data_IF_395383358671
#
_entry.id   IF_395383358671
#
_cell.length_a   1.000
_cell.length_b   1.000
_cell.length_c   1.000
_cell.angle_alpha   90.00
_cell.angle_beta   90.00
_cell.angle_gamma   90.00
#
_symmetry.space_group_name_H-M   'P 1'
#
loop_
_entity.id
_entity.type
_entity.pdbx_description
1 polymer ?
#
# COMPACT_ATOMS: atom_id res chain seq x y z
N UNK A 1 -17.40 3.84 9.24
CA UNK A 1 -16.59 3.94 10.15
C UNK A 1 -14.86 3.87 9.48
N UNK A 2 -13.91 4.32 9.82
CA UNK A 2 -12.07 3.85 9.36
C UNK A 2 -12.45 2.50 9.84
N UNK A 3 -11.88 1.92 8.98
CA UNK A 3 -11.62 0.28 9.03
C UNK A 3 -10.78 0.10 9.92
N UNK A 4 -10.95 -0.64 10.77
CA UNK A 4 -9.77 -0.97 12.33
C UNK A 4 -9.27 -1.84 12.36
N UNK A 5 -7.65 -2.02 12.50
CA UNK A 5 -6.65 -2.30 12.38
C UNK A 5 -6.21 -3.20 13.95
N UNK A 6 -6.37 -4.28 13.84
CA UNK A 6 -5.67 -4.83 15.11
C UNK A 6 -4.35 -5.95 14.89
N UNK A 7 -3.54 -5.75 15.71
CA UNK A 7 -2.23 -6.72 15.83
C UNK A 7 -2.58 -7.57 17.26
N UNK A 8 -1.77 -8.86 16.26
CA UNK A 8 -1.84 -10.04 17.53
C UNK A 8 0.01 -10.45 17.10
N UNK A 9 0.76 -10.56 18.53
CA UNK A 9 1.60 -11.13 19.08
C UNK A 9 1.45 -12.27 18.03
N UNK A 10 0.94 -12.92 18.24
CA UNK A 10 0.98 -14.80 17.35
C UNK A 10 -0.61 -15.14 17.23
N UNK A 11 -1.23 -16.22 16.26
CA UNK A 11 -1.95 -16.76 15.78
C UNK A 11 -1.71 -18.27 15.67
N UNK A 12 -1.89 -18.88 16.53
CA UNK A 12 -1.96 -20.57 17.04
C UNK A 12 -2.79 -21.25 16.88
N UNK A 13 -2.37 -22.26 15.08
CA UNK A 13 -2.86 -23.10 14.77
C UNK A 13 -3.61 -23.73 15.96
N UNK A 14 -5.16 -24.20 15.77
CA UNK A 14 -6.08 -24.95 16.35
C UNK A 14 -5.39 -26.63 16.75
N UNK A 15 -4.64 -27.28 15.83
CA UNK A 15 -3.77 -28.19 15.60
C UNK A 15 -2.51 -27.99 14.62
N UNK A 16 -1.48 -28.51 15.36
CA UNK A 16 0.35 -27.77 14.30
C UNK A 16 0.41 -29.31 13.62
N UNK A 17 1.10 -29.02 13.16
CA UNK A 17 1.73 -29.72 12.12
C UNK A 17 2.04 -31.19 12.63
N UNK A 18 1.89 -32.32 12.05
CA UNK A 18 2.90 -33.12 12.23
C UNK A 18 1.66 -34.32 12.85
N UNK A 19 1.98 -35.64 14.05
CA UNK A 19 1.09 -36.76 13.75
C UNK A 19 0.38 -36.30 15.26
N UNK A 20 -1.14 -36.97 15.11
CA UNK A 20 -1.72 -36.26 16.83
C UNK A 20 -2.13 -37.61 16.67
N UNK A 21 -2.52 -38.17 18.12
CA UNK A 21 -2.81 -39.19 18.43
C UNK A 21 -4.26 -39.34 19.30
N UNK A 22 -4.98 -39.38 18.78
CA UNK A 22 -6.44 -38.97 19.58
C UNK A 22 -6.99 -40.49 20.38
N UNK A 23 -7.11 -40.54 22.07
CA UNK A 23 -7.41 -41.55 22.92
C UNK A 23 -8.73 -41.21 23.04
N UNK A 24 -9.53 -42.37 22.45
CA UNK A 24 -11.10 -42.68 23.46
C UNK A 24 -10.67 -43.25 24.57
N UNK A 25 -11.24 -42.81 25.65
CA UNK A 25 -11.24 -43.67 26.67
C UNK A 25 -13.32 -43.53 27.28
N UNK A 26 -13.58 -44.65 27.31
CA UNK A 26 -14.71 -45.04 27.87
C UNK A 26 -14.88 -46.09 28.88
N UNK A 27 -15.46 -45.58 29.97
CA UNK A 27 -15.74 -46.14 31.36
C UNK A 27 -17.31 -46.35 31.75
N UNK A 28 -17.38 -47.75 31.52
CA UNK A 28 -19.05 -48.17 31.84
C UNK A 28 -19.11 -48.56 33.06
N UNK A 29 -20.19 -48.18 33.67
CA UNK A 29 -19.77 -48.54 35.40
C UNK A 29 -21.69 -48.91 35.91
N UNK A 30 -21.87 -50.17 36.16
CA UNK A 30 -23.04 -50.51 36.74
C UNK A 30 -23.85 -51.89 36.45
N UNK A 31 -24.87 -51.88 37.87
CA UNK A 31 -25.14 -53.52 38.60
C UNK A 31 -23.45 -54.64 38.73
N UNK A 32 -22.64 -53.88 39.49
CA UNK A 32 -21.59 -54.88 40.05
C UNK A 32 -20.11 -54.73 38.73
N UNK A 33 -20.79 -53.73 37.48
CA UNK A 33 -20.01 -54.18 36.36
C UNK A 33 -19.03 -52.91 35.85
N UNK A 34 -17.16 -53.04 36.04
CA UNK A 34 -16.81 -51.75 36.29
C UNK A 34 -15.76 -52.28 35.02
N UNK A 35 -16.01 -51.87 33.58
CA UNK A 35 -15.27 -51.78 32.54
C UNK A 35 -14.73 -50.41 31.93
N UNK A 36 -13.83 -50.50 31.08
CA UNK A 36 -12.37 -49.62 30.79
C UNK A 36 -12.39 -49.84 29.44
N UNK A 37 -12.84 -49.23 28.29
CA UNK A 37 -12.61 -49.15 26.84
C UNK A 37 -11.44 -48.32 26.64
N UNK A 38 -10.33 -48.80 26.04
CA UNK A 38 -9.58 -48.08 25.37
C UNK A 38 -9.42 -47.82 23.52
N UNK A 39 -9.12 -46.96 22.89
CA UNK A 39 -8.62 -46.86 21.35
C UNK A 39 -8.35 -46.03 21.35
N UNK A 40 -7.60 -45.69 19.97
CA UNK A 40 -6.73 -44.62 19.69
C UNK A 40 -6.57 -44.26 18.11
N UNK A 41 -6.99 -43.22 17.56
CA UNK A 41 -6.59 -43.25 16.17
C UNK A 41 -5.27 -42.13 15.85
N UNK A 42 -4.10 -42.16 15.15
CA UNK A 42 -3.76 -41.74 14.60
C UNK A 42 -3.95 -40.75 13.43
N UNK A 43 -4.19 -39.57 13.80
CA UNK A 43 -3.90 -38.77 12.26
C UNK A 43 -3.01 -37.45 12.51
N UNK A 44 -2.77 -36.98 10.69
CA UNK A 44 -1.55 -36.38 10.34
C UNK A 44 -2.12 -35.25 9.58
N UNK A 45 -1.44 -33.84 10.76
CA UNK A 45 -1.89 -33.01 9.82
C UNK A 45 -1.03 -32.08 9.01
N UNK A 46 -1.16 -31.99 8.19
CA UNK A 46 -0.61 -31.59 6.79
C UNK A 46 -0.12 -30.25 7.10
N UNK A 47 0.81 -29.26 6.43
CA UNK A 47 1.07 -27.93 6.48
C UNK A 47 2.32 -27.63 5.28
N UNK A 48 2.52 -26.44 4.72
CA UNK A 48 3.72 -26.12 4.16
C UNK A 48 5.13 -26.03 5.02
N UNK A 49 5.78 -27.21 4.23
CA UNK A 49 7.22 -27.05 5.00
C UNK A 49 8.73 -26.35 3.66
N UNK A 50 8.74 -26.92 3.02
CA UNK A 50 9.77 -26.13 1.75
C UNK A 50 9.43 -25.89 0.82
N UNK A 51 8.23 -25.62 0.35
CA UNK A 51 7.09 -24.14 -1.19
C UNK A 51 5.85 -23.97 -0.35
N UNK A 52 5.89 -22.59 -0.58
CA UNK A 52 4.67 -21.87 -0.64
C UNK A 52 3.84 -22.06 -1.34
N UNK A 53 2.53 -22.07 -1.11
CA UNK A 53 1.16 -21.72 -2.21
C UNK A 53 1.23 -20.69 -2.48
N UNK A 54 1.10 -20.50 -3.71
CA UNK A 54 1.37 -18.95 -4.40
C UNK A 54 -0.05 -18.38 -3.43
N UNK A 55 -1.52 -18.69 -3.34
CA UNK A 55 -2.20 -18.33 -2.32
C UNK A 55 -1.77 -17.83 -1.16
N UNK A 56 -1.18 -18.47 -0.15
CA UNK A 56 -1.02 -17.95 1.09
C UNK A 56 0.42 -16.72 0.81
N UNK A 57 0.56 -16.35 -0.27
CA UNK A 57 1.38 -15.14 -0.33
C UNK A 57 0.44 -13.51 -0.49
N UNK A 58 0.12 -12.92 0.35
CA UNK A 58 -0.62 -11.87 -0.02
C UNK A 58 0.04 -10.58 -0.15
N UNK A 59 1.70 -10.20 0.27
CA UNK A 59 2.21 -9.48 -0.11
C UNK A 59 3.56 -9.25 -0.27
N UNK A 60 4.38 -8.17 -0.97
CA UNK A 60 5.44 -8.11 -0.29
C UNK A 60 6.03 -6.75 -0.08
N UNK A 61 6.76 -6.32 0.51
CA UNK A 61 7.33 -4.72 0.97
C UNK A 61 8.74 -4.51 0.90
N UNK A 62 9.60 -4.00 0.18
CA UNK A 62 9.05 -3.18 -0.89
C UNK A 62 8.55 -4.18 -1.76
N UNK A 63 8.35 -3.92 -2.81
CA UNK A 63 7.07 -4.75 -4.52
C UNK A 63 8.36 -5.28 -4.99
N UNK A 64 8.77 -6.51 -5.34
CA UNK A 64 8.95 -7.49 -6.31
C UNK A 64 9.91 -5.83 -7.68
N UNK A 65 11.34 -5.81 -7.94
CA UNK A 65 11.33 -4.92 -9.05
C UNK A 65 10.98 -3.21 -8.43
N UNK A 66 10.62 -2.98 -7.42
CA UNK A 66 10.14 -1.58 -6.99
C UNK A 66 11.27 -0.68 -6.74
N UNK A 67 11.61 0.75 -7.43
CA UNK A 67 13.14 0.94 -6.61
C UNK A 67 12.07 2.17 -6.26
N UNK A 68 13.32 2.96 -5.16
CA UNK A 68 12.59 3.55 -4.13
C UNK A 68 13.85 4.07 -2.75
N UNK A 69 13.33 4.74 -1.90
CA UNK A 69 13.89 5.36 -0.69
C UNK A 69 13.44 4.32 0.30
N UNK A 70 13.73 2.92 0.36
CA UNK A 70 13.85 1.92 0.95
C UNK A 70 14.45 1.68 1.93
N UNK A 71 15.78 2.80 2.27
CA UNK A 71 16.91 2.51 3.30
C UNK A 71 16.22 2.82 4.49
N UNK A 72 15.48 3.48 4.92
CA UNK A 72 14.64 3.49 6.23
C UNK A 72 13.32 2.55 6.28
N UNK A 73 13.35 1.09 5.58
CA UNK A 73 12.36 0.06 5.86
C UNK A 73 13.32 -0.80 6.17
N UNK A 74 12.51 -1.56 6.97
CA UNK A 74 12.94 -3.22 7.40
C UNK A 74 12.08 -3.72 6.39
N UNK A 75 12.40 -4.48 5.15
CA UNK A 75 11.76 -5.46 4.45
C UNK A 75 11.02 -6.12 4.99
N UNK A 76 9.43 -6.93 4.38
CA UNK A 76 8.45 -7.82 5.25
C UNK A 76 7.56 -8.23 4.22
N UNK A 77 7.45 -9.74 4.47
CA UNK A 77 6.70 -10.14 3.59
C UNK A 77 5.60 -10.53 4.41
N UNK A 78 3.87 -10.72 3.55
CA UNK A 78 2.58 -10.89 4.28
C UNK A 78 1.81 -11.68 3.78
N UNK A 79 1.58 -12.48 4.51
CA UNK A 79 1.29 -14.01 4.46
C UNK A 79 -0.62 -14.19 4.38
N UNK A 80 -1.11 -14.69 3.13
CA UNK A 80 -2.99 -15.16 3.65
C UNK A 80 -2.96 -16.15 4.62
N UNK A 81 -1.93 -17.39 5.02
CA UNK A 81 -2.13 -18.33 5.77
C UNK A 81 -1.91 -17.64 7.23
N UNK A 82 -2.60 -16.96 7.77
CA UNK A 82 -2.10 -16.53 9.48
C UNK A 82 -1.57 -17.17 10.17
N UNK A 83 -1.83 -18.43 9.98
CA UNK A 83 -1.12 -19.14 11.60
C UNK A 83 0.16 -19.76 10.90
N UNK A 84 0.44 -19.66 9.47
CA UNK A 84 1.41 -20.48 9.10
C UNK A 84 3.01 -20.29 9.43
N UNK A 85 3.72 -19.37 10.10
CA UNK A 85 4.72 -19.12 11.12
C UNK A 85 4.49 -19.60 12.52
N UNK A 86 3.53 -20.33 12.78
CA UNK A 86 3.14 -21.10 14.13
C UNK A 86 2.61 -22.35 13.86
N UNK A 87 2.75 -22.82 12.40
CA UNK A 87 2.40 -24.37 12.50
C UNK A 87 3.49 -25.46 12.68
N UNK A 88 4.69 -25.01 12.57
CA UNK A 88 6.15 -25.82 12.87
C UNK A 88 6.74 -24.88 13.80
N UNK A 89 7.77 -25.94 14.46
CA UNK A 89 8.64 -25.44 15.46
C UNK A 89 9.92 -24.74 15.09
N UNK A 90 10.63 -24.11 15.69
CA UNK A 90 11.90 -23.93 15.46
C UNK A 90 12.54 -24.89 16.45
N UNK A 91 12.06 -25.31 17.72
CA UNK A 91 12.45 -26.25 18.70
C UNK A 91 12.41 -25.61 19.74
N UNK A 92 12.63 -25.77 21.04
CA UNK A 92 12.31 -25.63 22.51
C UNK A 92 12.73 -23.72 22.64
N UNK A 93 12.57 -23.36 23.18
CA UNK A 93 10.90 -22.89 23.86
C UNK A 93 9.51 -23.04 22.46
N UNK A 94 8.04 -23.52 22.57
CA UNK A 94 7.87 -23.96 21.88
C UNK A 94 7.13 -22.44 21.46
N UNK A 95 6.10 -22.06 20.36
CA UNK A 95 5.32 -21.00 19.92
C UNK A 95 6.33 -19.96 19.40
N UNK A 96 7.76 -20.33 18.81
CA UNK A 96 8.73 -19.12 18.69
C UNK A 96 8.60 -19.59 17.04
N UNK A 97 8.52 -18.58 16.19
CA UNK A 97 7.88 -18.82 14.77
C UNK A 97 9.59 -19.67 13.57
N UNK A 98 8.77 -20.55 13.03
CA UNK A 98 9.90 -20.83 12.32
C UNK A 98 10.47 -20.25 10.64
N UNK A 99 9.89 -19.38 11.09
CA UNK A 99 10.64 -18.92 9.27
C UNK A 99 11.35 -17.38 9.69
N UNK A 100 11.98 -17.19 8.75
CA UNK A 100 13.03 -15.70 8.81
C UNK A 100 12.77 -15.31 7.49
N UNK A 101 13.10 -13.64 7.68
CA UNK A 101 13.28 -13.04 6.23
C UNK A 101 14.58 -12.82 6.20
N UNK A 102 15.65 -13.31 5.41
CA UNK A 102 16.83 -12.70 5.21
C UNK A 102 16.99 -11.80 3.79
N UNK A 103 17.91 -10.69 4.33
CA UNK A 103 18.14 -9.82 3.75
C UNK A 103 19.87 -9.65 3.19
N UNK A 104 19.79 -9.91 1.87
CA UNK A 104 21.77 -9.86 1.34
C UNK A 104 21.46 -8.32 0.45
N UNK A 105 22.19 -8.12 0.96
CA UNK A 105 22.48 -6.39 0.14
C UNK A 105 23.68 -6.54 -0.54
N UNK A 106 24.34 -5.30 -1.59
CA UNK A 106 25.53 -5.66 -2.70
C UNK A 106 26.66 -5.78 -2.22
N UNK A 107 27.14 -5.69 -0.67
CA UNK A 107 28.46 -6.55 0.00
C UNK A 107 28.29 -7.95 -0.16
N UNK A 108 27.15 -8.47 0.05
CA UNK A 108 26.90 -9.74 0.42
C UNK A 108 27.33 -10.66 -0.76
N UNK A 109 27.46 -11.97 -1.02
CA UNK A 109 27.75 -12.68 -2.05
C UNK A 109 26.06 -12.85 -2.23
N UNK A 110 25.61 -12.80 -3.69
CA UNK A 110 24.12 -12.75 -4.01
C UNK A 110 23.98 -13.74 -3.56
N UNK A 111 22.92 -14.40 -3.18
CA UNK A 111 22.46 -15.86 -2.64
C UNK A 111 21.71 -16.74 -3.79
N UNK A 112 22.46 -17.70 -4.28
CA UNK A 112 21.94 -18.85 -5.55
C UNK A 112 21.06 -19.61 -5.11
N UNK A 113 19.69 -18.81 -5.39
CA UNK A 113 18.75 -19.97 -5.37
C UNK A 113 18.51 -21.15 -6.56
N UNK A 114 18.66 -22.18 -5.44
CA UNK A 114 18.85 -23.87 -6.90
C UNK A 114 17.81 -24.29 -6.59
N UNK A 115 17.29 -24.70 -7.32
CA UNK A 115 15.88 -25.70 -7.65
C UNK A 115 16.69 -26.84 -7.91
N UNK A 116 15.88 -27.63 -6.42
CA UNK A 116 15.98 -28.88 -5.95
C UNK A 116 15.33 -30.06 -5.62
N UNK A 117 15.32 -31.24 -4.67
CA UNK A 117 14.28 -31.72 -4.35
C UNK A 117 14.32 -31.64 -2.70
N UNK A 118 13.65 -32.52 -2.02
CA UNK A 118 13.58 -32.67 -0.27
C UNK A 118 14.82 -33.56 -0.35
N UNK A 119 14.73 -34.14 -0.75
CA UNK A 119 16.20 -35.30 -0.88
C UNK A 119 17.66 -33.90 -0.62
N UNK A 120 17.87 -33.61 -1.57
CA UNK A 120 19.00 -32.59 -1.41
C UNK A 120 18.48 -31.68 0.15
N UNK A 121 17.74 -31.83 1.18
CA UNK A 121 17.51 -30.79 2.03
C UNK A 121 17.72 -31.58 3.37
N UNK A 122 17.91 -33.07 3.17
CA UNK A 122 17.78 -34.22 3.91
C UNK A 122 19.01 -33.80 5.59
N UNK A 123 19.84 -33.38 4.33
CA UNK A 123 21.11 -33.47 5.89
C UNK A 123 21.23 -32.14 6.55
N UNK A 124 20.01 -31.15 6.28
CA UNK A 124 19.98 -30.12 6.70
C UNK A 124 18.80 -30.29 7.81
N UNK A 125 17.50 -30.92 7.72
CA UNK A 125 16.40 -31.38 7.48
C UNK A 125 16.46 -32.18 7.65
N UNK A 126 16.83 -33.20 8.61
CA UNK A 126 17.03 -34.36 8.88
C UNK A 126 15.46 -35.56 9.37
N UNK A 127 14.55 -34.51 9.92
CA UNK A 127 13.37 -35.21 10.22
C UNK A 127 12.22 -34.93 9.10
N UNK A 128 12.06 -36.34 8.72
CA UNK A 128 10.45 -36.50 7.35
C UNK A 128 9.67 -36.21 7.74
N UNK A 129 8.46 -35.43 7.03
CA UNK A 129 7.11 -35.34 7.59
C UNK A 129 6.52 -36.03 7.11
N UNK A 130 4.98 -36.00 7.73
CA UNK A 130 4.06 -37.04 7.12
C UNK A 130 3.59 -36.41 6.02
N UNK A 131 3.69 -37.71 4.72
CA UNK A 131 3.44 -37.41 3.17
C UNK A 131 4.53 -36.54 2.75
N UNK A 132 5.58 -36.67 3.02
CA UNK A 132 7.04 -36.51 2.29
C UNK A 132 7.89 -37.06 1.57
N UNK A 133 8.16 -36.69 0.46
CA UNK A 133 9.00 -37.94 -0.50
C UNK A 133 9.67 -36.98 -0.96
N UNK A 134 10.69 -37.84 -1.24
CA UNK A 134 12.49 -37.05 -1.36
C UNK A 134 12.39 -36.50 -2.97
N UNK A 135 11.67 -36.45 -3.73
CA UNK A 135 11.14 -36.30 -4.79
C UNK A 135 10.78 -35.11 -5.13
N UNK A 136 10.27 -34.68 -4.41
CA UNK A 136 8.92 -33.34 -4.44
C UNK A 136 10.09 -31.70 -4.26
N UNK A 137 9.61 -31.12 -5.43
CA UNK A 137 10.56 -29.89 -6.05
C UNK A 137 10.27 -29.02 -4.97
N UNK A 138 11.76 -28.57 -4.15
CA UNK A 138 12.33 -27.24 -3.07
C UNK A 138 13.04 -26.33 -3.70
N UNK A 139 12.91 -25.38 -3.27
CA UNK A 139 14.19 -24.44 -3.95
C UNK A 139 14.83 -24.66 -2.47
N UNK A 140 16.21 -23.96 -2.24
CA UNK A 140 17.54 -23.62 -1.35
C UNK A 140 18.40 -23.14 -1.82
N UNK A 141 19.18 -22.04 -0.39
CA UNK A 141 19.88 -21.57 -0.57
C UNK A 141 21.44 -22.35 0.13
N UNK A 142 22.68 -22.37 -0.46
CA UNK A 142 23.36 -22.39 0.68
C UNK A 142 24.27 -21.02 1.23
N UNK A 143 24.29 -20.50 2.30
CA UNK A 143 24.85 -19.09 2.76
C UNK A 143 25.79 -19.53 3.55
N UNK A 144 27.06 -19.01 3.54
CA UNK A 144 28.04 -18.54 4.23
C UNK A 144 27.97 -18.94 5.55
N UNK A 145 28.63 -19.50 6.79
CA UNK A 145 28.09 -19.50 8.15
C UNK A 145 28.46 -18.46 8.56
N UNK A 146 29.55 -17.30 8.46
CA UNK A 146 29.71 -16.36 8.50
C UNK A 146 28.80 -15.05 8.34
N UNK A 147 28.28 -15.57 7.22
CA UNK A 147 27.40 -14.14 6.88
C UNK A 147 26.07 -14.65 7.57
N UNK A 148 25.96 -15.91 7.52
CA UNK A 148 24.38 -16.37 8.42
C UNK A 148 24.85 -15.61 9.66
N UNK A 149 25.99 -15.90 10.31
CA UNK A 149 25.96 -15.59 11.65
C UNK A 149 25.86 -13.59 11.87
N UNK A 150 25.96 -13.22 10.58
CA UNK A 150 25.68 -11.62 10.84
C UNK A 150 24.76 -11.08 10.54
N UNK A 151 23.60 -12.10 9.42
CA UNK A 151 22.15 -11.75 8.96
C UNK A 151 21.08 -12.42 9.48
N UNK A 152 21.47 -13.64 10.36
CA UNK A 152 20.09 -14.38 10.79
C UNK A 152 20.04 -13.67 12.27
N UNK A 153 18.32 -13.33 12.65
CA UNK A 153 17.35 -13.17 13.58
C UNK A 153 18.11 -14.54 14.92
N UNK A 154 18.08 -13.99 15.88
CA UNK A 154 18.14 -14.36 16.91
C UNK A 154 16.92 -15.32 17.53
N UNK A 155 17.03 -16.13 18.03
CA UNK A 155 15.85 -17.25 18.53
C UNK A 155 14.79 -15.99 19.42
N UNK A 156 14.96 -15.20 20.56
CA UNK A 156 14.43 -14.66 20.76
C UNK A 156 14.12 -13.30 20.23
N UNK A 157 14.38 -13.12 18.88
CA UNK A 157 14.28 -11.94 17.82
C UNK A 157 13.05 -12.82 17.75
N UNK A 158 12.32 -13.49 17.04
CA UNK A 158 11.97 -14.25 16.29
C UNK A 158 10.27 -13.97 16.25
N UNK A 159 10.24 -13.77 17.63
CA UNK A 159 8.57 -13.29 18.17
C UNK A 159 8.43 -11.51 17.73
N UNK A 160 9.52 -11.06 17.65
CA UNK A 160 9.48 -9.76 17.97
C UNK A 160 9.46 -9.71 15.84
N UNK A 161 10.12 -10.10 15.20
CA UNK A 161 10.16 -10.48 14.09
C UNK A 161 8.57 -10.55 12.98
N UNK A 162 8.12 -11.74 13.98
CA UNK A 162 6.76 -12.10 13.43
C UNK A 162 5.46 -11.69 14.06
N UNK A 163 4.68 -11.25 13.30
CA UNK A 163 3.19 -11.13 14.19
C UNK A 163 1.91 -11.44 12.94
N UNK A 164 0.87 -11.06 14.08
CA UNK A 164 -0.15 -11.17 12.80
C UNK A 164 -1.12 -9.81 12.61
N UNK A 165 -1.78 -9.66 11.59
CA UNK A 165 -2.81 -8.12 11.74
C UNK A 165 -3.97 -8.67 11.33
N UNK A 166 -4.72 -8.24 11.29
CA UNK A 166 -6.66 -8.55 11.37
C UNK A 166 -7.46 -7.43 11.15
N UNK A 167 -7.60 -7.31 9.48
CA UNK A 167 -8.52 -6.46 9.09
C UNK A 167 -9.67 -6.48 9.02
N UNK A 168 -10.59 -5.50 9.93
CA UNK A 168 -12.05 -5.57 9.78
C UNK A 168 -12.75 -5.57 8.51
N UNK A 169 -13.89 -6.40 8.20
CA UNK A 169 -14.31 -6.14 6.76
C UNK A 169 -14.69 -5.12 6.71
N UNK A 170 -14.72 -4.60 5.48
CA UNK A 170 -14.43 -3.03 4.67
C UNK A 170 -16.41 -2.79 5.10
N UNK A 171 -16.89 -1.54 5.41
CA UNK A 171 -17.87 -1.43 5.61
C UNK A 171 -19.12 -1.05 4.25
N UNK A 172 -18.35 -1.29 3.01
CA UNK A 172 -19.33 -1.50 1.81
C UNK A 172 -19.70 -3.04 1.46
N UNK A 173 -19.04 -4.04 2.29
CA UNK A 173 -19.14 -5.53 2.42
C UNK A 173 -20.13 -5.68 3.10
N UNK A 174 -20.25 -4.83 4.11
CA UNK A 174 -21.54 -4.98 5.09
C UNK A 174 -22.61 -4.88 4.99
N UNK A 175 -22.75 -3.71 3.50
CA UNK A 175 -24.28 -2.77 3.02
C UNK A 175 -24.49 -4.13 1.97
N UNK A 176 -23.89 -5.11 1.19
CA UNK A 176 -24.41 -6.39 0.17
C UNK A 176 -25.12 -7.17 0.86
N UNK A 177 -25.55 -7.26 1.88
CA UNK A 177 -26.81 -8.13 2.72
C UNK A 177 -26.03 -9.36 3.17
N UNK A 178 -24.23 -9.57 2.75
CA UNK A 178 -23.90 -10.48 3.06
C UNK A 178 -23.52 -10.69 4.83
N UNK A 179 -24.33 -11.58 5.18
CA UNK A 179 -24.21 -11.91 6.94
C UNK A 179 -22.98 -12.24 6.72
N UNK A 180 -22.05 -11.03 7.68
CA UNK A 180 -20.74 -10.95 8.97
C UNK A 180 -19.55 -11.56 7.43
N UNK A 181 -19.11 -11.12 6.45
CA UNK A 181 -18.03 -11.07 5.67
C UNK A 181 -16.56 -11.16 7.33
N UNK A 182 -16.24 -12.51 7.06
CA UNK A 182 -15.33 -12.71 8.53
C UNK A 182 -13.97 -11.71 7.86
N UNK A 183 -13.59 -11.35 9.27
CA UNK A 183 -12.61 -10.16 9.23
C UNK A 183 -11.07 -11.36 8.38
N UNK A 184 -10.35 -10.31 7.97
CA UNK A 184 -9.80 -11.25 6.98
C UNK A 184 -7.95 -10.92 7.57
N UNK A 185 -7.74 -12.41 8.17
CA UNK A 185 -6.25 -12.04 9.58
C UNK A 185 -4.99 -12.82 8.00
N UNK A 186 -3.89 -11.83 8.28
CA UNK A 186 -2.44 -12.12 8.03
C UNK A 186 -1.59 -12.58 8.73
N UNK A 187 -0.47 -12.89 8.35
CA UNK A 187 0.77 -12.85 8.93
C UNK A 187 1.60 -12.05 8.55
N UNK A 188 2.86 -11.97 9.29
CA UNK A 188 3.46 -10.69 8.80
C UNK A 188 5.05 -11.45 9.31
N UNK A 189 6.09 -11.57 8.27
CA UNK A 189 7.69 -11.80 8.73
C UNK A 189 8.06 -10.95 7.98
N UNK A 190 8.52 -9.54 9.20
CA UNK A 190 9.71 -8.60 8.91
C UNK A 190 11.66 -9.07 8.86
N UNK A 191 11.98 -8.37 8.44
CA UNK A 191 13.60 -8.68 8.42
C UNK A 191 14.09 -8.02 9.21
N UNK A 192 15.34 -8.84 9.95
CA UNK A 192 16.10 -7.71 11.35
C UNK A 192 17.20 -6.84 10.84
N UNK A 193 16.92 -6.75 9.47
CA UNK A 193 18.38 -6.10 8.73
C UNK A 193 17.33 -4.95 7.65
N UNK A 194 18.10 -4.07 7.24
CA UNK A 194 17.85 -2.92 6.92
C UNK A 194 18.53 -3.02 4.95
N UNK A 195 17.76 -2.46 4.53
CA UNK A 195 18.86 -2.04 3.10
C UNK A 195 19.38 -1.40 2.96
N UNK A 196 20.62 -1.45 1.99
CA UNK A 196 21.64 -0.09 2.35
C UNK A 196 21.00 0.45 0.80
N UNK A 197 21.12 1.95 0.81
CA UNK A 197 21.26 3.07 0.39
C UNK A 197 22.22 3.25 -1.27
N UNK A 198 21.39 3.20 -2.54
CA UNK A 198 22.23 2.79 -3.93
C UNK A 198 22.37 1.57 -4.14
N UNK A 199 21.68 0.89 -3.88
CA UNK A 199 21.70 -0.75 -4.09
C UNK A 199 20.61 -1.61 -4.28
N UNK A 200 20.95 -2.68 -4.86
CA UNK A 200 20.05 -3.94 -5.16
C UNK A 200 19.83 -4.59 -3.92
N UNK A 201 19.40 -5.09 -3.33
CA UNK A 201 18.91 -6.06 -2.12
C UNK A 201 18.02 -6.84 -2.33
N UNK A 202 18.34 -8.36 -1.93
CA UNK A 202 17.62 -9.64 -2.45
C UNK A 202 16.78 -10.00 -1.19
N UNK A 203 15.60 -10.51 -0.78
CA UNK A 203 14.98 -11.24 0.14
C UNK A 203 14.64 -12.42 -0.13
N UNK A 204 14.77 -13.02 0.92
CA UNK A 204 14.54 -14.61 0.89
C UNK A 204 13.56 -14.89 2.45
N UNK A 205 12.64 -15.56 1.94
CA UNK A 205 11.80 -15.97 2.79
C UNK A 205 12.33 -18.07 3.44
N UNK A 206 13.24 -17.68 4.47
CA UNK A 206 13.53 -18.83 4.87
C UNK A 206 12.88 -20.08 5.73
N UNK A 207 12.98 -21.38 5.95
CA UNK A 207 12.74 -22.10 6.88
C UNK A 207 14.18 -21.96 7.75
N UNK A 208 13.57 -21.87 8.96
CA UNK A 208 14.58 -22.29 10.44
C UNK A 208 13.97 -23.30 11.24
N UNK A 209 13.17 -24.39 10.57
CA UNK A 209 12.41 -25.50 11.54
C UNK A 209 13.77 -26.39 11.95
N UNK A 210 13.48 -26.69 12.98
CA UNK A 210 14.39 -27.45 13.85
C UNK A 210 15.92 -27.02 14.66
N UNK A 211 16.27 -25.39 13.80
CA UNK A 211 17.37 -24.76 14.35
C UNK A 211 17.61 -23.96 15.21
N UNK A 212 16.77 -24.25 16.63
CA UNK A 212 16.47 -23.60 18.04
C UNK A 212 17.96 -23.54 18.45
N UNK A 213 18.49 -24.52 18.46
CA UNK A 213 19.80 -24.66 19.27
C UNK A 213 21.16 -24.11 18.67
N UNK A 214 20.66 -23.60 17.02
CA UNK A 214 21.82 -23.42 15.71
C UNK A 214 21.65 -21.45 15.64
N UNK A 215 20.69 -21.38 16.69
CA UNK A 215 20.31 -19.38 17.02
C UNK A 215 20.97 -19.01 18.31
N UNK A 216 21.79 -18.23 18.19
CA UNK A 216 22.75 -17.38 17.67
C UNK A 216 24.03 -18.47 17.24
N UNK A 217 23.62 -18.67 15.65
CA UNK A 217 24.72 -19.54 15.04
C UNK A 217 26.52 -19.00 15.29
N UNK A 218 27.03 -20.39 16.33
CA UNK A 218 28.33 -20.21 16.47
C UNK A 218 28.74 -20.74 15.22
N UNK A 219 30.43 -19.84 14.62
CA UNK A 219 30.95 -20.22 13.46
C UNK A 219 31.48 -21.18 13.40
N UNK A 220 31.91 -22.07 14.50
CA UNK A 220 32.89 -23.48 14.60
C UNK A 220 31.64 -24.48 14.77
N UNK A 221 30.64 -24.52 14.94
CA UNK A 221 30.02 -25.32 14.87
C UNK A 221 29.36 -25.19 13.85
N UNK A 222 29.11 -24.49 12.59
CA UNK A 222 28.66 -24.73 11.46
C UNK A 222 29.64 -24.80 10.20
N UNK A 223 29.68 -25.87 9.67
CA UNK A 223 30.96 -26.00 8.19
C UNK A 223 31.31 -24.59 7.71
N UNK A 224 31.44 -24.83 6.19
CA UNK A 224 31.78 -23.76 5.28
C UNK A 224 30.18 -22.90 5.31
N UNK A 225 29.28 -23.60 4.97
CA UNK A 225 28.08 -22.98 4.82
C UNK A 225 27.02 -23.50 5.49
N UNK A 226 25.66 -22.90 5.36
CA UNK A 226 24.17 -23.30 5.56
C UNK A 226 23.43 -23.73 5.08
N UNK A 227 22.99 -24.54 4.57
CA UNK A 227 21.97 -24.91 3.63
C UNK A 227 20.30 -24.42 4.14
N UNK A 228 19.79 -23.85 3.58
CA UNK A 228 18.31 -23.23 4.29
C UNK A 228 17.39 -23.28 3.40
N UNK A 229 16.03 -23.95 3.06
CA UNK A 229 15.09 -24.09 2.37
C UNK A 229 14.69 -22.69 2.18
N UNK A 230 13.93 -22.60 1.15
CA UNK A 230 13.48 -20.65 0.89
C UNK A 230 12.20 -21.49 0.01
N UNK A 231 11.08 -20.03 0.89
CA UNK A 231 9.89 -20.78 0.60
C UNK A 231 9.46 -19.16 -0.71
N UNK A 232 10.47 -18.03 -0.49
CA UNK A 232 10.07 -17.26 -1.59
C UNK A 232 11.18 -16.61 -1.65
N UNK A 233 11.34 -15.45 -2.33
CA UNK A 233 12.33 -14.60 -2.85
C UNK A 233 12.05 -13.70 -3.65
N UNK A 234 12.56 -12.50 -3.96
CA UNK A 234 12.30 -11.11 -4.71
C UNK A 234 13.41 -10.27 -4.33
N UNK A 235 13.74 -9.25 -5.16
CA UNK A 235 14.74 -8.13 -4.83
C UNK A 235 13.79 -6.61 -5.18
N UNK A 236 14.78 -5.63 -4.63
CA UNK A 236 14.06 -4.52 -5.20
C UNK A 236 15.36 -3.52 -5.04
N UNK A 237 14.98 -1.76 -5.30
CA UNK A 237 16.59 -1.20 -5.57
C UNK A 237 16.28 -0.21 -4.52
N UNK A 238 16.99 0.44 -3.82
CA UNK A 238 17.31 1.48 -2.57
C UNK A 238 17.97 2.28 -3.36
N UNK A 239 17.51 3.28 -3.47
CA UNK A 239 18.19 4.96 -4.00
C UNK A 239 19.32 5.89 -3.15
N UNK A 240 20.11 5.81 -3.72
CA UNK A 240 21.44 6.70 -2.66
C UNK A 240 21.76 7.74 -2.40
N UNK A 241 20.13 8.52 -1.97
CA UNK A 241 20.03 9.88 -1.72
C UNK A 241 19.91 10.35 -2.93
N UNK A 242 19.55 11.91 -3.00
CA UNK A 242 18.80 12.77 -2.58
C UNK A 242 17.55 12.81 -3.12
N UNK A 243 16.17 13.15 -2.71
CA UNK A 243 16.01 13.62 -1.23
C UNK A 243 14.76 13.34 -0.20
N UNK A 244 14.87 13.00 0.97
CA UNK A 244 14.18 13.38 2.41
C UNK A 244 13.84 14.49 2.37
N UNK A 245 12.47 14.84 2.77
CA UNK A 245 12.42 15.92 2.24
C UNK A 245 13.49 16.91 4.02
N UNK A 246 13.40 16.10 4.78
CA UNK A 246 14.39 16.39 6.25
C UNK A 246 15.83 17.14 5.45
N UNK A 247 16.28 16.18 4.68
CA UNK A 247 17.28 16.13 4.06
C UNK A 247 17.60 17.83 3.07
N UNK A 248 16.55 17.81 2.00
CA UNK A 248 16.05 18.76 1.21
C UNK A 248 15.99 20.46 1.74
N UNK A 249 15.04 20.47 2.97
CA UNK A 249 15.24 20.87 4.02
C UNK A 249 16.50 21.48 4.81
N UNK A 250 16.39 20.23 5.38
CA UNK A 250 18.02 20.33 6.49
C UNK A 250 19.28 21.37 4.99
N UNK A 251 18.87 21.08 3.83
CA UNK A 251 20.22 21.98 2.60
C UNK A 251 19.59 22.99 2.37
N UNK A 252 18.30 23.92 3.03
CA UNK A 252 18.02 25.10 2.26
C UNK A 252 18.60 26.30 2.58
N UNK A 253 19.37 26.99 2.01
CA UNK A 253 20.03 27.99 2.51
C UNK A 253 18.88 29.11 3.18
N UNK A 254 19.51 29.32 4.52
CA UNK A 254 18.48 30.02 5.44
C UNK A 254 18.43 31.33 5.31
N UNK A 255 19.69 32.58 4.59
CA UNK A 255 19.83 32.77 4.67
C UNK A 255 19.99 33.95 3.34
N UNK A 256 18.90 34.97 2.65
CA UNK A 256 18.10 35.23 3.93
C UNK A 256 16.70 34.41 4.83
N UNK A 257 15.64 34.58 5.41
CA UNK A 257 14.63 33.70 5.58
C UNK A 257 13.48 33.14 4.75
N UNK A 258 14.01 33.26 3.71
CA UNK A 258 13.11 33.29 2.22
C UNK A 258 13.49 31.98 1.53
N UNK A 259 12.62 31.07 0.98
CA UNK A 259 12.99 30.11 0.24
C UNK A 259 13.67 30.69 -1.43
N UNK A 260 14.79 30.20 -1.02
CA UNK A 260 15.73 31.40 -2.62
C UNK A 260 16.38 29.83 -3.75
N UNK A 261 16.24 29.30 -4.79
CA UNK A 261 17.35 28.86 -5.46
C UNK A 261 18.49 29.40 -4.89
N UNK A 262 19.30 28.26 -4.53
CA UNK A 262 21.13 28.67 -4.76
C UNK A 262 21.60 29.42 -6.01
N UNK A 263 21.27 29.28 -6.99
CA UNK A 263 21.98 29.73 -8.00
C UNK A 263 20.60 31.04 -8.82
N UNK A 264 19.91 31.75 -8.29
CA UNK A 264 19.98 33.28 -8.40
C UNK A 264 20.45 33.81 -9.27
N UNK A 265 20.92 33.49 -10.17
CA UNK A 265 21.93 34.49 -11.37
C UNK A 265 20.89 35.37 -11.54
N UNK A 266 20.05 35.14 -11.59
CA UNK A 266 18.17 36.09 -12.76
C UNK A 266 17.67 36.98 -11.48
N UNK A 267 17.13 37.96 -11.67
CA UNK A 267 16.14 38.61 -10.61
C UNK A 267 14.77 38.25 -10.56
N UNK A 268 14.31 37.25 -11.54
CA UNK A 268 13.17 36.64 -11.29
C UNK A 268 13.15 35.50 -10.46
N UNK A 269 14.43 34.99 -10.05
CA UNK A 269 14.96 33.63 -9.05
C UNK A 269 14.80 34.31 -7.92
N UNK A 270 15.65 35.91 -7.77
CA UNK A 270 15.47 36.45 -6.36
C UNK A 270 14.15 36.39 -5.99
N UNK A 271 12.86 36.76 -6.86
CA UNK A 271 11.30 36.80 -6.38
C UNK A 271 10.89 35.41 -6.48
N UNK A 272 11.35 34.39 -6.57
CA UNK A 272 10.64 32.85 -6.18
C UNK A 272 10.38 32.75 -7.45
N UNK A 273 10.72 32.92 -8.55
CA UNK A 273 9.93 32.38 -10.27
C UNK A 273 11.13 31.37 -10.45
N UNK A 274 10.54 30.08 -11.06
CA UNK A 274 11.54 28.94 -11.45
C UNK A 274 11.32 29.49 -13.34
N UNK A 275 12.25 28.80 -14.13
CA UNK A 275 12.22 28.67 -15.29
C UNK A 275 12.27 27.14 -15.80
N UNK A 276 10.78 27.18 -16.25
CA UNK A 276 9.92 25.84 -16.38
C UNK A 276 9.89 25.75 -18.19
N UNK A 277 10.70 24.77 -18.58
CA UNK A 277 9.67 24.02 -20.07
C UNK A 277 8.07 23.93 -19.95
N UNK A 278 7.60 24.69 -21.03
CA UNK A 278 6.44 24.93 -20.82
C UNK A 278 5.59 24.52 -22.70
N UNK A 279 4.94 23.71 -22.53
CA UNK A 279 4.10 23.41 -23.91
C UNK A 279 2.88 23.73 -24.06
N UNK A 280 3.16 24.71 -24.97
CA UNK A 280 1.86 25.54 -25.70
C UNK A 280 0.44 24.72 -26.30
N UNK A 281 -0.43 25.14 -26.14
CA UNK A 281 -1.59 23.79 -26.95
C UNK A 281 -1.55 23.71 -28.26
N UNK A 282 -0.49 24.60 -29.43
CA UNK A 282 -0.39 24.43 -30.43
C UNK A 282 0.82 23.23 -30.63
N UNK A 283 1.12 22.44 -29.36
CA UNK A 283 2.72 22.01 -29.48
C UNK A 283 4.12 22.55 -29.15
N UNK A 284 4.26 23.63 -29.20
CA UNK A 284 5.28 24.65 -29.83
C UNK A 284 5.60 24.20 -27.76
N UNK A 285 7.34 24.13 -27.45
CA UNK A 285 7.49 23.92 -26.67
C UNK A 285 8.55 25.46 -26.45
N UNK A 286 8.38 26.04 -25.15
CA UNK A 286 9.25 27.20 -24.62
C UNK A 286 9.62 27.51 -23.63
N UNK A 287 9.82 28.29 -22.90
CA UNK A 287 10.34 28.06 -21.66
C UNK A 287 9.26 29.68 -20.95
N UNK A 288 8.66 29.30 -19.66
CA UNK A 288 7.91 30.39 -19.16
C UNK A 288 8.73 30.32 -17.66
N UNK A 289 7.77 31.24 -17.34
CA UNK A 289 7.99 31.48 -15.99
C UNK A 289 7.03 30.91 -15.05
N UNK A 290 7.44 30.45 -13.93
CA UNK A 290 6.30 29.70 -12.84
C UNK A 290 6.94 30.41 -11.49
N UNK A 291 6.02 30.69 -10.72
CA UNK A 291 6.18 30.74 -8.98
C UNK A 291 5.01 30.67 -8.42
N UNK A 292 5.45 29.71 -7.56
CA UNK A 292 4.68 28.82 -6.14
C UNK A 292 3.88 30.07 -5.39
N UNK A 293 2.81 29.39 -4.81
CA UNK A 293 2.39 30.29 -3.55
C UNK A 293 3.32 30.68 -2.40
N UNK A 294 4.24 29.98 -2.56
CA UNK A 294 5.28 30.19 -1.28
C UNK A 294 5.92 30.94 -1.57
N UNK A 295 6.24 32.30 -1.77
CA UNK A 295 7.00 33.56 -2.26
C UNK A 295 8.13 34.07 -1.23
N UNK A 296 8.65 34.48 -1.46
CA UNK A 296 9.73 35.15 -1.14
C UNK A 296 10.45 36.00 -0.75
N UNK A 297 9.55 36.84 -1.46
CA UNK A 297 8.88 38.54 -1.19
C UNK A 297 7.59 38.75 -0.66
N UNK A 298 7.19 39.42 0.02
CA UNK A 298 5.73 40.18 0.35
C UNK A 298 5.49 40.93 -1.06
N UNK A 299 4.13 40.85 -1.40
CA UNK A 299 3.70 41.50 -2.37
C UNK A 299 2.77 41.93 -2.74
N UNK A 300 2.26 42.95 -2.98
CA UNK A 300 1.18 43.97 -2.87
C UNK A 300 0.49 43.34 -2.90
N UNK A 301 -1.01 43.53 -1.94
CA UNK A 301 -2.18 42.23 -2.55
C UNK A 301 -3.02 43.09 -4.27
N UNK A 302 -2.48 41.77 -4.98
CA UNK A 302 -3.51 42.08 -6.59
C UNK A 302 -4.73 42.22 -6.40
N UNK A 303 -5.21 43.54 -7.32
CA UNK A 303 -6.32 43.60 -7.51
C UNK A 303 -7.18 42.20 -7.47
N UNK A 304 -8.54 42.08 -6.89
CA UNK A 304 -9.31 40.65 -7.02
C UNK A 304 -8.99 40.42 -8.56
N UNK A 305 -8.79 39.62 -9.04
CA UNK A 305 -9.32 38.70 -10.53
C UNK A 305 -10.84 38.81 -10.66
N UNK A 306 -11.28 38.92 -11.58
CA UNK A 306 -12.73 39.27 -12.37
C UNK A 306 -12.92 37.25 -12.32
N UNK A 307 -14.01 36.77 -11.48
CA UNK A 307 -14.16 35.83 -11.86
C UNK A 307 -14.97 36.08 -12.68
N UNK A 308 -15.20 34.57 -14.11
CA UNK A 308 -14.89 34.84 -15.14
C UNK A 308 -14.29 34.26 -16.25
N UNK A 309 -13.14 33.37 -15.41
CA UNK A 309 -12.37 32.97 -16.65
C UNK A 309 -12.20 31.61 -16.37
N UNK A 310 -12.95 31.07 -18.68
CA UNK A 310 -13.50 30.07 -18.58
C UNK A 310 -12.03 28.75 -19.04
N UNK A 311 -10.61 29.44 -19.11
CA UNK A 311 -9.66 29.02 -19.48
C UNK A 311 -8.40 29.13 -18.61
N UNK A 312 -7.66 28.40 -18.43
CA UNK A 312 -6.16 28.41 -17.48
C UNK A 312 -5.44 29.85 -18.62
N UNK A 313 -5.28 29.32 -19.98
CA UNK A 313 -4.78 30.15 -20.45
C UNK A 313 -5.00 31.60 -20.92
N UNK A 314 -6.34 31.89 -19.95
CA UNK A 314 -6.73 33.51 -20.35
C UNK A 314 -6.08 33.97 -19.32
N UNK A 315 -5.20 33.22 -18.06
CA UNK A 315 -4.49 33.38 -17.18
C UNK A 315 -2.69 33.81 -17.55
N UNK A 316 -2.65 33.08 -18.75
CA UNK A 316 -1.04 33.52 -19.07
C UNK A 316 -0.93 34.97 -19.41
N UNK A 317 0.41 35.66 -18.67
CA UNK A 317 0.49 36.87 -18.14
C UNK A 317 2.11 37.12 -18.88
N UNK A 318 1.82 37.89 -19.84
CA UNK A 318 3.29 38.61 -20.62
C UNK A 318 4.05 38.85 -20.61
N UNK A 319 5.47 38.63 -19.97
CA UNK A 319 6.29 39.85 -19.74
C UNK A 319 7.50 40.59 -20.72
N UNK A 320 6.73 42.09 -20.89
CA UNK A 320 7.66 42.48 -22.67
C UNK A 320 9.30 42.58 -22.42
N UNK A 321 9.54 42.29 -20.96
CA UNK A 321 10.92 42.93 -20.43
C UNK A 321 11.96 41.39 -21.05
N UNK A 322 11.01 40.27 -20.64
CA UNK A 322 12.22 39.05 -20.23
C UNK A 322 11.67 38.68 -22.22
N UNK A 323 10.42 38.97 -22.73
CA UNK A 323 9.84 38.28 -23.40
C UNK A 323 9.01 36.76 -23.25
N UNK A 324 8.91 36.97 -22.20
CA UNK A 324 8.69 35.28 -21.39
C UNK A 324 6.91 35.45 -20.92
N UNK A 325 6.36 34.07 -21.23
CA UNK A 325 5.25 34.27 -20.21
C UNK A 325 5.78 33.79 -18.70
N UNK A 326 4.60 34.38 -17.93
CA UNK A 326 4.84 33.99 -16.25
C UNK A 326 3.39 32.96 -16.33
N UNK A 327 3.11 31.79 -15.89
CA UNK A 327 2.22 30.76 -16.05
C UNK A 327 1.55 30.51 -14.89
N UNK A 328 1.54 31.14 -13.94
CA UNK A 328 1.86 31.13 -12.16
C UNK A 328 0.11 30.96 -11.98
N UNK A 329 -0.72 31.97 -12.28
CA UNK A 329 -1.75 31.96 -12.57
C UNK A 329 -2.57 31.04 -12.74
N UNK A 330 -2.41 30.40 -14.46
CA UNK A 330 -2.79 29.73 -15.10
C UNK A 330 -2.47 28.62 -14.56
N UNK A 331 -1.44 27.64 -14.14
CA UNK A 331 -1.50 26.75 -13.31
C UNK A 331 -1.89 26.53 -11.89
N UNK A 332 -2.13 27.92 -11.20
CA UNK A 332 -3.22 27.79 -10.62
C UNK A 332 -4.92 27.29 -10.67
N UNK A 333 -4.94 28.03 -11.27
CA UNK A 333 -6.45 27.52 -12.04
C UNK A 333 -6.59 26.34 -12.39
N UNK A 334 -5.52 25.87 -13.13
CA UNK A 334 -5.61 24.05 -13.68
C UNK A 334 -5.38 23.54 -12.75
N UNK A 335 -5.03 23.59 -11.60
CA UNK A 335 -4.69 23.02 -10.00
C UNK A 335 -6.05 22.99 -9.59
N UNK A 336 -6.66 24.07 -9.57
CA UNK A 336 -7.82 24.37 -8.56
C UNK A 336 -9.42 22.87 -9.79
N UNK A 337 -9.17 23.25 -10.84
CA UNK A 337 -10.05 22.61 -11.82
C UNK A 337 -9.65 20.91 -11.73
N UNK A 338 -8.81 20.45 -11.87
CA UNK A 338 -8.00 18.71 -11.04
C UNK A 338 -8.73 18.64 -9.62
N UNK A 339 -8.26 19.57 -8.16
CA UNK A 339 -8.53 19.24 -7.21
C UNK A 339 -10.41 19.22 -7.38
N UNK A 340 -10.43 20.11 -8.24
CA UNK A 340 -12.44 20.14 -7.98
C UNK A 340 -12.89 18.82 -9.15
N UNK A 341 -12.39 18.38 -10.01
CA UNK A 341 -12.40 17.03 -10.53
C UNK A 341 -12.00 15.90 -10.08
N UNK A 342 -10.98 16.10 -9.14
CA UNK A 342 -10.82 14.69 -8.65
C UNK A 342 -11.54 14.16 -7.16
N UNK A 343 -12.26 15.47 -6.40
CA UNK A 343 -13.69 15.61 -5.46
C UNK A 343 -14.92 15.22 -6.07
N UNK A 344 -15.26 13.95 -6.21
CA UNK A 344 -16.50 13.52 -6.37
C UNK A 344 -17.66 13.80 -5.91
N UNK A 345 -17.67 14.23 -4.54
CA UNK A 345 -19.25 15.16 -4.29
C UNK A 345 -18.68 16.92 -4.83
N UNK A 346 -17.91 17.27 -4.66
CA UNK A 346 -18.11 18.41 -5.24
C UNK A 346 -18.16 18.52 -6.48
N UNK A 347 -18.07 17.37 -7.32
CA UNK A 347 -18.81 18.16 -9.04
C UNK A 347 -20.04 17.55 -8.88
N UNK A 348 -20.29 16.39 -8.32
CA UNK A 348 -22.04 15.99 -8.05
C UNK A 348 -22.78 17.35 -7.36
N UNK A 349 -22.39 18.36 -6.59
CA UNK A 349 -22.83 19.53 -5.92
C UNK A 349 -22.48 21.07 -6.86
N UNK A 350 -21.53 20.71 -7.65
CA UNK A 350 -21.86 21.00 -8.98
C UNK A 350 -22.39 20.91 -10.33
N UNK A 351 -22.69 19.42 -10.13
CA UNK A 351 -23.53 19.66 -11.09
C UNK A 351 -25.37 20.04 -11.08
N UNK A 352 -25.50 19.56 -10.40
CA UNK A 352 -26.71 19.53 -9.24
C UNK A 352 -27.13 21.56 -9.33
N UNK A 353 -26.05 22.28 -8.81
CA UNK A 353 -26.34 23.64 -8.89
C UNK A 353 -26.26 24.02 -10.29
N UNK A 354 -25.70 23.66 -11.06
CA UNK A 354 -26.00 24.03 -12.37
C UNK A 354 -26.96 23.61 -13.29
N UNK A 355 -27.87 22.37 -13.00
CA UNK A 355 -28.86 22.32 -13.63
C UNK A 355 -29.81 22.79 -13.02
N UNK A 356 -29.84 23.31 -11.33
CA UNK A 356 -30.95 24.01 -10.53
C UNK A 356 -30.70 24.87 -11.55
N UNK A 357 -29.72 25.75 -11.87
CA UNK A 357 -29.48 27.35 -12.31
C UNK A 357 -30.45 27.39 -13.84
N UNK A 358 -30.10 26.45 -14.91
CA UNK A 358 -30.36 26.32 -16.12
C UNK A 358 -31.93 26.06 -15.98
N UNK A 359 -32.74 25.25 -14.92
CA UNK A 359 -34.05 25.02 -14.66
C UNK A 359 -34.90 26.48 -13.83
N UNK A 360 -33.71 27.23 -13.30
CA UNK A 360 -34.42 28.66 -13.42
C UNK A 360 -34.16 29.45 -14.10
N UNK A 361 -33.56 29.30 -14.79
CA UNK A 361 -33.00 30.58 -16.35
C UNK A 361 -34.24 30.45 -17.44
N UNK A 362 -34.81 29.13 -17.21
CA UNK A 362 -35.26 28.26 -18.28
C UNK A 362 -37.02 29.07 -18.01
N UNK A 363 -37.14 28.55 -16.31
CA UNK A 363 -38.42 28.52 -16.30
C UNK A 363 -38.54 30.19 -16.37
N UNK A 364 -37.69 31.28 -15.57
CA UNK A 364 -38.11 32.48 -15.62
C UNK A 364 -38.61 33.04 -17.56
N UNK A 365 -37.39 32.42 -18.36
CA UNK A 365 -37.66 32.78 -19.95
C UNK A 365 -38.66 32.10 -20.41
N UNK A 366 -39.80 31.33 -19.53
CA UNK A 366 -40.94 30.78 -19.88
C UNK A 366 -42.07 31.93 -19.33
N UNK A 367 -41.87 31.95 -18.31
CA UNK A 367 -42.49 33.06 -17.46
C UNK A 367 -42.45 34.19 -18.28
N UNK A 368 -41.31 34.96 -18.66
CA UNK A 368 -41.71 35.89 -19.55
C UNK A 368 -42.13 35.80 -21.05
N UNK A 369 -42.28 35.08 -21.52
CA UNK A 369 -42.61 34.81 -22.81
C UNK A 369 -44.10 34.88 -22.38
N UNK A 370 -44.47 33.99 -21.66
CA UNK A 370 -46.16 33.95 -21.06
C UNK A 370 -46.51 35.19 -21.18
N UNK A 371 -45.99 35.73 -19.87
CA UNK A 371 -46.36 37.24 -19.73
C UNK A 371 -46.62 38.20 -21.09
N UNK A 372 -45.79 37.91 -21.60
CA UNK A 372 -45.76 38.98 -23.01
C UNK A 372 -47.02 38.71 -24.27
N UNK A 373 -47.10 37.26 -24.29
CA UNK A 373 -48.31 36.38 -24.62
C UNK A 373 -49.52 37.19 -24.23
N UNK A 374 -49.63 36.66 -23.00
CA UNK A 374 -50.34 37.73 -22.01
C UNK A 374 -50.88 38.85 -22.16
N UNK A 375 -50.25 39.35 -22.83
CA UNK A 375 -50.19 41.11 -23.08
C UNK A 375 -50.75 41.46 -24.03
N UNK A 376 -50.40 40.35 -25.23
CA UNK A 376 -50.98 40.58 -26.30
C UNK A 376 -52.58 39.67 -26.60
N UNK A 377 -52.83 39.65 -25.66
CA UNK A 377 -54.02 38.56 -25.54
C UNK A 377 -55.28 39.60 -25.33
N UNK A 378 -55.68 40.33 -26.22
CA UNK A 378 -56.69 41.02 -25.94
C UNK A 378 -58.24 40.36 -25.18
N UNK A 379 -57.95 40.26 -23.95
CA UNK A 379 -58.99 39.84 -23.04
C UNK A 379 -60.43 39.90 -23.27
N UNK A 380 -60.64 41.27 -23.71
CA UNK A 380 -62.17 41.64 -24.61
C UNK A 380 -62.50 41.03 -25.24
N UNK A 381 -61.61 40.33 -26.04
CA UNK A 381 -62.05 39.48 -27.31
C UNK A 381 -62.27 38.15 -27.00
N UNK A 382 -61.50 37.79 -26.05
CA UNK A 382 -61.69 36.89 -25.51
C UNK A 382 -62.83 35.87 -24.54
N UNK A 383 -62.96 36.81 -23.85
CA UNK A 383 -64.14 36.92 -22.72
C UNK A 383 -65.42 37.37 -23.15
N UNK A 384 -65.61 38.11 -24.01
CA UNK A 384 -67.02 38.34 -24.56
C UNK A 384 -67.74 37.18 -25.26
N UNK A 385 -67.10 36.40 -25.94
CA UNK A 385 -67.71 34.98 -27.25
C UNK A 385 -67.99 34.00 -25.46
N UNK A 386 -67.43 33.54 -24.18
CA UNK A 386 -67.39 33.07 -23.61
C UNK A 386 -68.49 33.68 -22.56
N UNK A 387 -69.20 34.51 -22.21
CA UNK A 387 -69.81 35.10 -22.01
C UNK A 387 -71.40 35.27 -22.32
N UNK A 388 -71.02 35.43 -23.70
CA UNK A 388 -72.17 35.10 -25.25
C UNK A 388 -72.86 33.71 -25.16
N UNK A 389 -71.70 32.39 -24.92
CA UNK A 389 -71.85 31.08 -25.03
C UNK A 389 -72.63 30.71 -23.21
N UNK A 390 -72.43 31.06 -22.32
CA UNK A 390 -72.80 31.45 -21.33
C UNK A 390 -74.06 31.68 -20.79
N UNK A 391 -74.38 32.72 -21.65
CA UNK A 391 -75.91 32.99 -21.86
C UNK A 391 -76.83 32.89 -20.97
N UNK A 392 -77.90 32.39 -19.96
CA UNK A 392 -78.29 34.34 -19.81
C UNK A 392 -79.28 33.74 -18.94
N UNK A 393 -79.60 34.81 -17.96
CA UNK A 393 -80.82 35.72 -18.29
C UNK A 393 -80.11 36.98 -19.08
#
# INVERSE_FOLDING_TARGET
>A
MPDELTFYDSVEPPLRTGRHTIGLEHTVSGTGVEDRFTDAVTIAVQGPRFTLPPDDLHGRFPAAGAQGDFAGVLPHIVLSAATLPWQRELGDPPGVPWLALLVFDANDPPPKVTAGTVGDLRTAYPQPDVGEEDDQPCRYIDVPATLFAEIAPQADELPWLTHARELDAPAAAARAGAETAPAARFAVVVANRLPRPGSMTTCCLVSLEGRAGALPPEPEEHGESVRLAVLDTWSFGTLAERGRFAATVGGLDREPPTLRTRDASHEAGARGYALLEHEMRDGTVTKSWYRGPLVPTPEAPAAPHALGVDAADALLRYDPRTGMFDVSLAAAWQLGQLLALADRDFSILLAAWKTTQQRSVAAGFERDLLQRKLEQVDTHAVITPLLDKLGTP
#
